data_IF_772276049128
#
_entry.id   IF_772276049128
#
_cell.length_a   1.000
_cell.length_b   1.000
_cell.length_c   1.000
_cell.angle_alpha   90.00
_cell.angle_beta   90.00
_cell.angle_gamma   90.00
#
_symmetry.space_group_name_H-M   'P 1'
#
loop_
_entity.id
_entity.type
_entity.pdbx_description
1 polymer ?
#
# COMPACT_ATOMS: atom_id res chain seq x y z
N UNK A 1 -15.59 -10.73 -6.87
CA UNK A 1 -15.76 -9.43 -7.12
C UNK A 1 -15.28 -9.11 -8.53
N UNK A 2 -15.73 -8.37 -9.50
CA UNK A 2 -15.27 -8.30 -10.68
C UNK A 2 -14.26 -7.30 -10.24
N UNK A 3 -13.81 -6.27 -11.28
CA UNK A 3 -12.68 -5.45 -11.40
C UNK A 3 -13.60 -4.21 -11.15
N UNK A 4 -12.94 -3.87 -10.12
CA UNK A 4 -13.34 -2.38 -9.60
C UNK A 4 -12.10 -1.63 -9.09
N UNK A 5 -12.07 -0.38 -8.42
CA UNK A 5 -11.39 0.43 -7.62
C UNK A 5 -12.29 0.62 -6.24
N UNK A 6 -11.35 0.83 -4.84
CA UNK A 6 -12.14 0.86 -4.01
C UNK A 6 -12.90 2.22 -3.49
N UNK A 7 -13.97 2.79 -3.19
CA UNK A 7 -14.07 3.80 -2.53
C UNK A 7 -13.50 4.43 -1.74
N UNK A 8 -13.18 5.44 -2.13
CA UNK A 8 -12.77 6.56 -1.44
C UNK A 8 -12.80 7.30 -0.22
N UNK A 9 -14.02 6.24 0.35
CA UNK A 9 -14.52 6.84 1.70
C UNK A 9 -14.84 5.29 2.41
N UNK A 10 -14.55 4.93 3.80
CA UNK A 10 -15.27 3.61 3.92
C UNK A 10 -16.03 4.35 5.37
N UNK A 11 -17.42 4.05 5.54
CA UNK A 11 -18.32 4.54 6.34
C UNK A 11 -17.96 3.57 7.37
N UNK A 12 -17.81 3.79 8.42
CA UNK A 12 -17.67 3.07 9.54
C UNK A 12 -18.92 3.26 10.13
N UNK A 13 -19.32 2.54 10.82
CA UNK A 13 -20.94 1.97 11.35
C UNK A 13 -20.59 2.70 13.11
N UNK A 14 -20.82 3.17 14.02
CA UNK A 14 -20.68 3.38 15.37
C UNK A 14 -20.21 1.77 15.82
N UNK A 15 -18.88 1.87 16.63
CA UNK A 15 -18.14 2.87 17.33
C UNK A 15 -16.70 3.43 16.16
N UNK A 16 -16.66 3.00 15.08
CA UNK A 16 -15.83 2.95 13.98
C UNK A 16 -16.30 4.54 13.35
N UNK A 17 -15.01 5.10 12.88
CA UNK A 17 -14.88 6.43 12.45
C UNK A 17 -14.75 6.04 11.09
N UNK A 18 -15.17 6.87 9.95
CA UNK A 18 -15.47 7.02 8.81
C UNK A 18 -13.85 6.96 8.02
N UNK A 19 -13.19 6.58 7.24
CA UNK A 19 -11.81 6.35 7.12
C UNK A 19 -11.82 6.81 5.12
N UNK A 20 -10.34 8.01 5.17
CA UNK A 20 -10.53 7.77 3.94
C UNK A 20 -9.18 6.57 2.85
N UNK A 21 -9.75 5.76 3.13
CA UNK A 21 -9.18 4.90 2.20
C UNK A 21 -8.16 5.19 1.20
N UNK A 22 -6.79 5.20 1.29
CA UNK A 22 -5.41 5.65 1.05
C UNK A 22 -4.88 4.56 0.41
N UNK A 23 -5.03 3.49 1.13
CA UNK A 23 -3.80 2.06 0.65
C UNK A 23 -5.21 0.96 0.94
N UNK A 24 -5.12 0.08 0.47
CA UNK A 24 -6.01 -1.03 0.81
C UNK A 24 -4.95 -2.16 0.72
N UNK A 25 -5.90 -3.44 1.88
CA UNK A 25 -4.41 -3.97 2.24
C UNK A 25 -5.44 -5.55 2.15
N UNK A 26 -4.76 -6.76 1.84
CA UNK A 26 -5.22 -8.10 2.05
C UNK A 26 -3.92 -9.02 2.65
N UNK A 27 -4.43 -9.35 3.98
CA UNK A 27 -3.80 -9.82 4.64
C UNK A 27 -4.29 -11.65 4.55
N UNK A 28 -3.18 -12.69 3.74
CA UNK A 28 -3.58 -13.84 3.35
C UNK A 28 -3.89 -14.50 4.81
N UNK A 29 -4.80 -15.36 4.88
CA UNK A 29 -4.99 -16.31 5.85
C UNK A 29 -5.23 -17.66 5.66
N UNK A 30 -5.14 -18.30 4.22
CA UNK A 30 -5.24 -19.68 3.64
C UNK A 30 -3.45 -19.48 2.95
N UNK A 31 -3.52 -20.71 2.67
CA UNK A 31 -2.07 -20.89 1.89
C UNK A 31 -2.28 -21.41 0.58
N UNK A 32 -1.53 -20.64 -0.69
CA UNK A 32 -1.44 -20.85 -1.53
C UNK A 32 -2.02 -22.13 -2.52
N UNK A 33 -1.85 -23.57 -1.77
CA UNK A 33 -1.97 -24.64 -1.86
C UNK A 33 -3.09 -25.31 -1.13
N UNK A 34 -3.89 -24.54 -0.58
CA UNK A 34 -5.23 -24.91 -0.18
C UNK A 34 -6.30 -24.36 -0.96
N UNK A 35 -5.80 -23.61 -2.14
CA UNK A 35 -6.95 -23.67 -3.29
C UNK A 35 -6.76 -23.33 -4.36
N UNK A 36 -7.18 -23.67 -5.64
CA UNK A 36 -7.07 -23.47 -6.91
C UNK A 36 -7.51 -21.99 -7.49
N UNK A 37 -6.97 -20.89 -8.08
CA UNK A 37 -7.95 -19.64 -8.40
C UNK A 37 -7.28 -18.29 -7.67
N UNK A 38 -8.33 -17.73 -7.53
CA UNK A 38 -7.96 -16.77 -6.04
C UNK A 38 -7.19 -15.57 -6.51
N UNK A 39 -6.15 -15.60 -7.05
CA UNK A 39 -5.50 -14.72 -7.08
C UNK A 39 -6.01 -13.31 -7.00
N UNK A 40 -5.37 -12.44 -6.37
CA UNK A 40 -5.46 -10.75 -5.70
C UNK A 40 -5.03 -10.68 -7.87
N UNK A 41 -5.17 -9.84 -8.23
CA UNK A 41 -4.90 -8.97 -9.94
C UNK A 41 -5.01 -7.47 -9.61
N UNK A 42 -4.09 -7.10 -10.02
CA UNK A 42 -4.05 -5.92 -9.40
C UNK A 42 -3.45 -4.99 -10.39
N UNK A 43 -4.12 -3.89 -11.23
CA UNK A 43 -3.70 -3.08 -12.16
C UNK A 43 -3.31 -2.10 -12.50
N UNK A 44 -2.05 -1.60 -12.88
CA UNK A 44 -1.22 -0.90 -12.95
C UNK A 44 -1.13 0.46 -14.16
N UNK A 45 -2.37 0.61 -14.97
CA UNK A 45 -2.85 1.33 -16.17
C UNK A 45 -2.36 0.42 -17.37
N UNK A 46 -1.17 -0.47 -17.09
CA UNK A 46 -1.04 -0.94 -18.58
C UNK A 46 -0.59 -2.64 -18.11
N UNK A 47 -0.19 -3.32 -17.00
CA UNK A 47 0.40 -4.85 -16.91
C UNK A 47 -1.37 -5.19 -15.48
N UNK A 48 -1.64 -6.24 -15.53
CA UNK A 48 -2.01 -6.82 -14.54
C UNK A 48 -1.16 -7.95 -13.32
N UNK A 49 -0.96 -7.40 -12.33
CA UNK A 49 -0.37 -9.03 -11.32
C UNK A 49 -0.69 -9.41 -10.76
N UNK A 50 -0.46 -10.77 -10.77
CA UNK A 50 -1.57 -11.75 -9.86
C UNK A 50 -0.61 -12.22 -8.77
N UNK A 51 -1.61 -11.72 -7.68
CA UNK A 51 -0.49 -11.88 -6.22
C UNK A 51 -1.26 -13.15 -5.65
N UNK A 52 -0.79 -13.67 -4.95
CA UNK A 52 -1.15 -15.20 -4.16
C UNK A 52 -0.17 -15.51 -3.51
N UNK A 53 -0.08 -15.30 -2.28
CA UNK A 53 0.93 -14.78 -1.02
C UNK A 53 0.46 -15.91 0.36
N UNK A 54 1.42 -16.68 1.02
CA UNK A 54 1.29 -17.53 1.86
C UNK A 54 0.58 -16.99 2.98
N UNK A 55 0.04 -17.54 3.69
CA UNK A 55 -0.50 -17.78 5.39
C UNK A 55 0.25 -16.37 5.70
N UNK A 56 -0.16 -15.68 6.63
CA UNK A 56 0.31 -14.38 7.28
C UNK A 56 1.41 -13.59 6.26
N UNK A 57 1.03 -13.65 5.19
CA UNK A 57 1.43 -12.27 4.67
C UNK A 57 0.38 -11.17 4.12
N UNK A 58 0.93 -10.21 4.01
CA UNK A 58 0.32 -9.04 3.31
C UNK A 58 0.45 -8.63 2.24
N UNK A 59 -0.38 -7.89 1.29
CA UNK A 59 0.12 -7.14 0.30
C UNK A 59 -0.94 -5.37 0.56
N UNK A 60 -0.14 -4.35 0.12
CA UNK A 60 -0.60 -3.27 0.65
C UNK A 60 -0.40 -2.46 -0.84
N UNK A 61 -1.60 -1.63 -1.23
CA UNK A 61 -1.64 -1.14 -2.67
C UNK A 61 -2.30 -0.37 -2.30
N UNK A 62 -2.33 0.92 -3.55
CA UNK A 62 -2.99 2.25 -3.64
C UNK A 62 -4.70 1.31 -4.01
N UNK A 63 -5.48 2.68 -3.47
CA UNK A 63 -6.78 1.92 -3.06
C UNK A 63 -7.60 2.79 -4.30
N UNK A 64 -6.85 3.62 -5.22
CA UNK A 64 -7.27 4.13 -6.85
C UNK A 64 -6.87 3.22 -7.15
N UNK A 65 -6.25 1.90 -7.06
CA UNK A 65 -5.77 1.03 -8.01
C UNK A 65 -6.93 0.14 -8.62
N UNK A 66 -7.08 0.01 -10.04
CA UNK A 66 -8.08 -1.10 -10.33
C UNK A 66 -7.68 -2.44 -9.79
N UNK A 67 -8.27 -3.01 -9.41
CA UNK A 67 -8.04 -4.66 -9.04
C UNK A 67 -9.43 -5.77 -9.01
N UNK A 68 -8.86 -6.74 -8.77
CA UNK A 68 -10.30 -7.91 -8.36
C UNK A 68 -9.57 -9.33 -8.24
N UNK A 69 -10.45 -10.28 -7.39
CA UNK A 69 -10.20 -11.27 -7.30
C UNK A 69 -10.81 -11.96 -7.87
N UNK A 70 -9.64 -13.22 -8.93
CA UNK A 70 -10.13 -13.91 -9.49
C UNK A 70 -10.81 -14.88 -9.08
N UNK A 71 -11.53 -16.12 -9.94
CA UNK A 71 -12.55 -17.03 -9.55
C UNK A 71 -11.79 -18.19 -8.57
N UNK A 72 -12.03 -18.31 -7.47
CA UNK A 72 -11.53 -19.68 -6.65
C UNK A 72 -12.40 -20.69 -7.24
N UNK A 73 -11.67 -21.89 -7.80
CA UNK A 73 -12.09 -22.73 -8.46
C UNK A 73 -12.09 -24.17 -8.03
N UNK A 74 -12.04 -24.24 -6.58
CA UNK A 74 -11.33 -24.90 -5.98
C UNK A 74 -10.63 -24.59 -4.38
N UNK A 75 -10.98 -25.48 -3.20
CA UNK A 75 -10.71 -25.07 -1.76
C UNK A 75 -11.20 -23.95 -1.32
N UNK A 76 -10.97 -23.45 -0.24
CA UNK A 76 -11.49 -21.95 0.46
C UNK A 76 -10.10 -21.33 0.24
N UNK A 77 -10.28 -20.14 -0.29
CA UNK A 77 -9.57 -18.78 0.40
C UNK A 77 -10.11 -18.15 1.28
N UNK A 78 -9.17 -17.78 2.20
CA UNK A 78 -9.28 -16.95 3.60
C UNK A 78 -8.78 -15.75 3.78
N UNK A 79 -8.71 -14.68 3.44
CA UNK A 79 -8.26 -13.71 3.81
C UNK A 79 -9.04 -12.80 4.55
N UNK A 80 -8.02 -11.15 5.30
CA UNK A 80 -8.62 -10.34 5.48
C UNK A 80 -8.35 -8.99 4.97
N UNK A 81 -9.44 -8.41 4.66
CA UNK A 81 -9.22 -7.36 4.02
C UNK A 81 -9.22 -5.43 5.08
N UNK A 82 -8.95 -4.73 4.33
CA UNK A 82 -9.08 -3.34 4.95
C UNK A 82 -8.32 -2.31 4.24
N UNK A 83 -8.91 -1.22 4.46
CA UNK A 83 -8.15 -0.03 4.49
C UNK A 83 -6.99 0.75 5.36
N UNK A 84 -6.18 1.91 5.29
CA UNK A 84 -5.56 2.93 5.65
C UNK A 84 -5.86 4.10 5.10
N UNK A 85 -5.72 4.89 6.29
CA UNK A 85 -5.98 6.39 5.79
C UNK A 85 -3.88 6.57 6.40
N UNK A 86 -3.84 6.79 4.82
CA UNK A 86 -2.42 7.90 4.97
C UNK A 86 -2.33 9.19 5.65
N UNK A 87 -1.36 9.86 6.26
CA UNK A 87 -1.08 11.23 6.54
C UNK A 87 -1.19 12.12 5.25
N UNK A 88 -0.51 11.38 4.36
CA UNK A 88 -0.14 11.74 3.31
C UNK A 88 -1.63 11.44 1.99
N UNK A 89 -2.79 12.12 1.70
CA UNK A 89 -3.40 12.19 0.87
C UNK A 89 -3.31 11.75 -0.46
N UNK A 90 -2.01 12.43 -0.94
CA UNK A 90 -1.83 12.41 -2.84
C UNK A 90 -1.04 11.77 -2.45
N UNK A 91 -1.06 10.60 -3.68
CA UNK A 91 -0.60 9.33 -3.74
C UNK A 91 0.95 9.47 -4.55
N UNK A 92 1.05 10.49 -5.39
CA UNK A 92 1.95 10.66 -5.96
C UNK A 92 3.11 11.33 -5.23
N UNK A 93 2.74 12.27 -4.40
CA UNK A 93 3.30 13.13 -3.07
C UNK A 93 3.82 11.92 -2.01
N UNK A 94 3.00 10.69 -1.49
CA UNK A 94 2.96 9.21 -1.03
C UNK A 94 4.30 8.83 -1.82
N UNK A 95 4.12 8.50 -2.83
CA UNK A 95 5.36 7.83 -3.59
C UNK A 95 6.83 8.38 -3.62
N UNK A 96 6.23 9.24 -3.69
CA UNK A 96 8.36 10.60 -3.79
C UNK A 96 7.92 10.28 -2.30
N UNK A 97 7.74 11.15 -1.37
CA UNK A 97 8.12 11.35 0.01
C UNK A 97 9.00 10.20 0.74
N UNK A 98 8.31 8.32 0.02
CA UNK A 98 8.83 7.39 0.21
C UNK A 98 9.90 6.84 -0.28
N UNK A 99 10.21 7.31 -1.52
CA UNK A 99 11.50 7.25 -2.20
C UNK A 99 12.80 7.90 -1.69
N UNK A 100 12.12 9.15 -1.34
CA UNK A 100 13.15 10.48 -0.62
C UNK A 100 13.56 9.51 0.39
N UNK A 101 12.92 9.07 1.41
CA UNK A 101 13.39 8.45 2.24
C UNK A 101 14.33 7.08 2.28
N UNK A 102 13.71 6.55 1.20
CA UNK A 102 14.43 5.16 1.08
C UNK A 102 15.93 5.87 0.49
N UNK A 103 16.44 6.82 -0.25
CA UNK A 103 17.46 7.22 -0.51
C UNK A 103 18.45 7.78 0.33
N UNK A 104 17.41 8.51 1.46
CA UNK A 104 18.12 9.22 2.82
C UNK A 104 18.71 8.16 3.73
N UNK A 105 17.99 7.13 3.61
CA UNK A 105 18.27 6.14 4.27
C UNK A 105 19.41 5.19 3.80
N UNK A 106 20.15 5.00 2.30
CA UNK A 106 21.01 4.72 1.54
C UNK A 106 21.84 5.48 1.64
N UNK A 107 22.25 6.68 1.70
CA UNK A 107 22.83 7.96 1.64
C UNK A 107 23.43 7.63 2.81
N UNK A 108 22.47 7.63 4.04
CA UNK A 108 23.32 7.74 5.78
C UNK A 108 24.15 6.41 6.05
N UNK A 109 24.22 5.36 5.34
CA UNK A 109 25.19 4.26 5.42
C UNK A 109 26.53 4.39 4.25
N UNK A 110 26.85 5.80 3.98
CA UNK A 110 27.61 6.16 2.76
C UNK A 110 28.57 7.05 3.98
N UNK A 111 29.90 6.56 3.79
CA UNK A 111 30.69 7.14 4.99
C UNK A 111 31.65 8.53 4.43
N UNK A 112 31.36 8.94 3.05
CA UNK A 112 31.71 9.83 2.27
C UNK A 112 30.93 11.79 2.44
N UNK A 113 30.16 10.97 2.69
CA UNK A 113 29.00 12.15 3.26
C UNK A 113 29.23 13.36 4.13
N UNK A 114 29.00 14.66 4.15
CA UNK A 114 29.56 15.54 5.25
C UNK A 114 28.23 15.22 6.21
N UNK A 115 28.28 14.79 7.54
CA UNK A 115 27.07 15.27 8.28
C UNK A 115 26.07 16.34 8.40
N UNK A 116 26.76 17.81 8.10
CA UNK A 116 25.77 18.94 7.47
C UNK A 116 25.08 18.87 5.97
N UNK A 117 25.10 18.38 5.04
CA UNK A 117 24.80 17.85 3.87
C UNK A 117 23.36 17.02 4.02
N UNK A 118 23.75 15.83 5.00
CA UNK A 118 22.71 14.97 5.32
C UNK A 118 21.72 15.04 6.05
N UNK A 119 21.93 16.62 7.14
CA UNK A 119 21.22 16.82 7.84
C UNK A 119 20.33 18.20 7.46
N UNK A 120 20.73 19.01 6.32
CA UNK A 120 20.11 19.80 5.20
C UNK A 120 19.24 18.81 4.28
N UNK A 121 19.47 17.87 3.93
CA UNK A 121 18.48 17.40 2.79
C UNK A 121 17.56 16.47 3.93
N UNK A 122 17.73 15.93 5.05
CA UNK A 122 16.67 15.43 6.07
C UNK A 122 15.65 16.57 6.49
N UNK A 123 16.37 17.46 6.47
CA UNK A 123 15.66 19.00 6.96
C UNK A 123 14.17 18.93 6.17
N UNK A 124 14.95 19.29 4.72
CA UNK A 124 14.05 19.56 3.48
C UNK A 124 12.63 18.48 3.15
N UNK A 125 13.53 16.92 3.48
CA UNK A 125 12.37 16.10 3.36
C UNK A 125 11.24 16.19 4.75
N UNK A 126 11.68 16.48 6.01
CA UNK A 126 10.61 16.53 6.94
C UNK A 126 10.11 18.30 6.71
N UNK A 127 10.50 19.19 6.04
CA UNK A 127 9.58 20.31 5.37
C UNK A 127 8.24 19.77 3.96
N UNK A 128 8.75 19.15 3.90
CA UNK A 128 8.13 18.47 2.59
C UNK A 128 7.05 17.85 3.35
N UNK A 129 7.52 16.81 4.54
CA UNK A 129 6.26 15.93 5.10
C UNK A 129 5.18 16.79 5.84
N UNK A 130 5.90 18.08 6.68
CA UNK A 130 5.10 18.83 7.20
C UNK A 130 3.64 19.73 6.11
N UNK A 131 4.28 19.99 4.77
CA UNK A 131 3.27 20.35 4.24
C UNK A 131 2.36 19.68 3.30
N UNK A 132 2.55 18.65 3.54
CA UNK A 132 1.75 17.64 3.03
C UNK A 132 0.84 16.58 3.99
N UNK A 133 0.95 16.68 5.00
CA UNK A 133 0.55 15.97 6.01
C UNK A 133 -1.05 16.60 6.53
N UNK A 134 -1.91 15.47 6.02
CA UNK A 134 -3.60 15.86 6.46
C UNK A 134 -4.16 14.86 7.46
#
# INVERSE_FOLDING_TARGET
>A
YGQHCDNTWIMGGKPFANTRADLSFTLFLANPDEYSGGELSIFDGRNSTDIKLQAGKMVIYDSGSLHQVKEVTEGTRICCVGWVQSWIANPQMRTLLTDMDLQIGRLKKLDNIPRSEFDELHRIYNDLLRQNMR
#
